data_IF_245218569992
#
_entry.id   IF_245218569992
#
_cell.length_a   1.000
_cell.length_b   1.000
_cell.length_c   1.000
_cell.angle_alpha   90.00
_cell.angle_beta   90.00
_cell.angle_gamma   90.00
#
_symmetry.space_group_name_H-M   'P 1'
#
loop_
_entity.id
_entity.type
_entity.pdbx_description
1 polymer ?
#
# COMPACT_ATOMS: atom_id res chain seq x y z
N UNK A 1 -16.30 13.95 -16.59
CA UNK A 1 -16.62 14.57 -17.50
C UNK A 1 -16.00 15.71 -17.46
N UNK A 2 -15.54 16.06 -18.81
CA UNK A 2 -15.27 17.60 -18.45
C UNK A 2 -16.18 17.80 -19.81
N UNK A 3 -17.01 18.80 -19.66
CA UNK A 3 -17.85 19.53 -20.88
C UNK A 3 -18.93 18.63 -21.27
N UNK A 4 -19.41 17.77 -20.49
CA UNK A 4 -19.60 16.27 -20.80
C UNK A 4 -19.30 15.05 -21.93
N UNK A 5 -18.29 15.49 -21.79
CA UNK A 5 -17.52 14.15 -22.41
C UNK A 5 -16.65 13.39 -21.67
N UNK A 6 -16.44 12.41 -22.16
CA UNK A 6 -15.38 11.26 -21.61
C UNK A 6 -13.83 12.02 -21.50
N UNK A 7 -13.08 11.92 -19.99
CA UNK A 7 -11.89 12.16 -20.26
C UNK A 7 -10.94 11.11 -20.64
N UNK A 8 -9.88 11.63 -21.75
CA UNK A 8 -9.14 11.62 -22.77
C UNK A 8 -7.81 11.89 -22.13
N UNK A 9 -6.99 10.85 -21.72
CA UNK A 9 -5.47 10.75 -21.49
C UNK A 9 -4.76 9.87 -21.66
N UNK A 10 -3.55 10.02 -22.02
CA UNK A 10 -2.35 8.85 -22.02
C UNK A 10 -2.26 7.81 -21.24
N UNK A 11 -2.13 6.69 -21.43
CA UNK A 11 -1.36 5.75 -20.39
C UNK A 11 -0.51 6.00 -19.64
N UNK A 12 0.25 6.78 -20.07
CA UNK A 12 1.64 7.32 -18.58
C UNK A 12 0.71 8.31 -17.55
N UNK A 13 -0.09 8.98 -17.99
CA UNK A 13 -1.24 9.65 -17.19
C UNK A 13 -2.08 8.70 -16.51
N UNK A 14 -2.60 7.34 -16.79
CA UNK A 14 -3.28 6.65 -15.96
C UNK A 14 -2.06 5.52 -14.78
N UNK A 15 -1.45 5.80 -15.75
CA UNK A 15 0.06 4.63 -14.51
C UNK A 15 0.35 5.68 -13.35
N UNK A 16 0.61 7.15 -14.14
CA UNK A 16 1.42 7.53 -12.88
C UNK A 16 0.14 8.01 -11.94
N UNK A 17 -0.96 7.81 -12.16
CA UNK A 17 -2.01 8.41 -11.31
C UNK A 17 -2.14 7.20 -10.40
N UNK A 18 -2.40 5.95 -10.77
CA UNK A 18 -2.20 4.73 -10.37
C UNK A 18 -1.20 4.93 -8.89
N UNK A 19 -0.33 4.69 -9.67
CA UNK A 19 1.28 5.25 -8.93
C UNK A 19 0.72 5.68 -7.67
N UNK A 20 0.41 7.27 -7.61
CA UNK A 20 0.46 8.65 -6.65
C UNK A 20 -0.48 7.86 -5.85
N UNK A 21 -1.14 7.78 -6.10
CA UNK A 21 -2.61 7.13 -5.10
C UNK A 21 -2.18 5.72 -4.38
N UNK A 22 -1.60 4.89 -4.98
CA UNK A 22 -1.29 3.78 -4.08
C UNK A 22 0.03 4.16 -3.46
N UNK A 23 0.97 4.93 -3.78
CA UNK A 23 1.70 5.32 -2.48
C UNK A 23 1.66 6.12 -1.42
N UNK A 24 0.03 6.68 -1.87
CA UNK A 24 -0.55 7.82 -0.61
C UNK A 24 -1.01 6.51 0.57
N UNK A 25 -0.96 5.37 0.00
CA UNK A 25 -1.78 4.45 0.79
C UNK A 25 -0.68 3.60 1.76
N UNK A 26 0.83 4.32 1.29
CA UNK A 26 1.81 3.23 2.08
C UNK A 26 1.71 3.19 3.48
N UNK A 27 1.53 2.39 4.15
CA UNK A 27 1.03 2.09 5.51
C UNK A 27 1.61 2.89 6.78
N UNK A 28 1.40 2.96 8.07
CA UNK A 28 2.13 3.80 9.30
C UNK A 28 3.44 3.34 9.38
N UNK A 29 4.07 1.70 9.22
CA UNK A 29 5.08 1.63 9.51
C UNK A 29 5.85 1.64 7.92
N UNK A 30 5.61 2.34 6.78
CA UNK A 30 6.45 2.43 5.65
C UNK A 30 6.26 0.90 4.89
N UNK A 31 5.68 0.17 4.98
CA UNK A 31 6.26 -1.41 4.60
C UNK A 31 5.57 -2.22 4.30
N UNK A 32 3.91 -1.88 3.88
CA UNK A 32 3.03 -2.63 3.05
C UNK A 32 1.77 -1.62 2.43
N UNK A 33 0.75 -1.84 1.54
CA UNK A 33 0.01 -0.69 1.37
C UNK A 33 -1.43 -0.69 2.02
N UNK A 34 -1.93 -0.31 2.38
CA UNK A 34 -3.21 -0.06 3.49
C UNK A 34 -4.31 -0.62 2.57
N UNK A 35 -5.59 -1.47 3.26
CA UNK A 35 -6.75 -1.97 2.62
C UNK A 35 -7.15 -0.96 2.91
N UNK A 36 -7.80 0.39 2.32
CA UNK A 36 -8.58 1.46 2.55
C UNK A 36 -10.16 0.97 1.88
N UNK A 37 -10.15 0.25 1.12
CA UNK A 37 -11.50 0.01 0.11
C UNK A 37 -12.62 -1.03 0.67
N UNK A 38 -12.40 -1.31 1.92
CA UNK A 38 -13.31 -2.66 2.51
C UNK A 38 -13.17 -3.74 1.94
N UNK A 39 -12.18 -4.15 1.36
CA UNK A 39 -11.63 -5.65 0.84
C UNK A 39 -10.08 -5.26 0.95
N UNK A 40 -9.69 -6.88 1.06
CA UNK A 40 -8.08 -7.54 1.44
C UNK A 40 -7.36 -7.47 -0.36
N UNK A 41 -6.14 -8.05 -0.26
CA UNK A 41 -5.87 -7.92 -1.13
C UNK A 41 -6.31 -8.95 -2.22
N UNK A 42 -5.50 -10.24 -3.15
CA UNK A 42 -5.89 -11.34 -3.22
C UNK A 42 -6.74 -12.01 -2.41
N UNK A 43 -6.25 -12.73 -1.24
CA UNK A 43 -6.58 -13.26 -0.78
C UNK A 43 -8.24 -12.81 0.37
N UNK A 44 -9.62 -12.98 -0.62
CA UNK A 44 -10.65 -12.93 -0.36
C UNK A 44 -11.37 -12.97 1.21
N UNK A 45 -10.51 -13.87 1.85
CA UNK A 45 -10.85 -14.62 3.25
C UNK A 45 -10.48 -14.05 4.14
N UNK A 46 -9.46 -12.81 4.30
CA UNK A 46 -8.66 -12.21 5.04
C UNK A 46 -9.50 -10.37 5.09
N UNK A 47 -10.66 -11.00 4.79
CA UNK A 47 -11.94 -9.75 4.67
C UNK A 47 -11.98 -9.34 6.21
N UNK A 48 -11.54 -9.43 6.81
CA UNK A 48 -10.94 -8.53 8.56
C UNK A 48 -10.37 -7.61 8.51
N UNK A 49 -9.49 -7.71 7.33
CA UNK A 49 -8.25 -7.06 7.83
C UNK A 49 -8.46 -5.73 7.47
N UNK A 50 -9.30 -4.99 6.28
CA UNK A 50 -9.14 -3.70 6.27
C UNK A 50 -9.78 -2.83 7.34
N UNK A 51 -10.56 -3.77 8.38
CA UNK A 51 -11.01 -3.29 10.04
C UNK A 51 -9.90 -3.27 10.70
N UNK A 52 -8.57 -3.63 10.64
CA UNK A 52 -7.76 -4.00 11.82
C UNK A 52 -7.08 -2.88 10.81
N UNK A 53 -7.00 -2.37 10.13
CA UNK A 53 -6.01 -0.82 9.78
C UNK A 53 -5.26 -2.04 8.64
N UNK A 54 -5.48 -3.06 7.99
CA UNK A 54 -4.23 -3.91 7.74
C UNK A 54 -3.69 -3.26 6.38
N UNK A 55 -3.13 -4.08 6.22
CA UNK A 55 -1.75 -3.66 4.92
C UNK A 55 -1.47 -4.70 4.22
N UNK A 56 -0.81 -4.59 2.87
CA UNK A 56 -0.24 -6.05 2.29
C UNK A 56 1.10 -5.81 1.71
N UNK A 57 1.86 -6.43 2.08
CA UNK A 57 3.60 -6.34 1.66
C UNK A 57 3.48 -6.80 0.06
N UNK A 58 2.66 -7.43 -0.66
CA UNK A 58 2.05 -8.17 -1.93
C UNK A 58 2.34 -7.47 -2.56
N UNK A 59 1.43 -6.02 -2.22
CA UNK A 59 0.73 -4.97 -2.89
C UNK A 59 1.63 -3.97 -2.92
N UNK A 60 2.80 -4.15 -2.24
CA UNK A 60 4.20 -3.09 -2.00
C UNK A 60 5.13 -4.01 -3.07
N UNK A 61 5.20 -4.99 -2.99
CA UNK A 61 6.21 -5.22 -4.03
C UNK A 61 5.60 -5.05 -5.65
N UNK A 62 4.17 -5.43 -6.09
CA UNK A 62 3.55 -5.14 -7.16
C UNK A 62 3.88 -3.57 -7.35
N UNK A 63 3.48 -2.01 -6.60
CA UNK A 63 3.69 -0.88 -6.74
C UNK A 63 5.24 -0.48 -7.08
N UNK A 64 6.27 -1.15 -6.46
CA UNK A 64 7.75 -1.20 -6.78
C UNK A 64 7.87 -1.35 -8.15
N UNK A 65 7.40 -2.27 -8.44
CA UNK A 65 7.53 -2.84 -10.02
C UNK A 65 7.00 -1.97 -10.81
N UNK A 66 5.90 -1.54 -10.61
CA UNK A 66 5.17 -0.28 -11.39
C UNK A 66 5.44 0.81 -11.83
N UNK A 67 6.21 1.07 -10.37
CA UNK A 67 7.17 2.69 -10.41
C UNK A 67 8.44 1.91 -11.07
N UNK A 68 9.05 1.34 -10.90
CA UNK A 68 10.29 1.02 -11.65
C UNK A 68 10.34 1.27 -12.81
N UNK A 69 9.36 0.49 -13.55
CA UNK A 69 8.38 0.45 -14.87
C UNK A 69 8.32 1.98 -15.48
N UNK A 70 7.79 2.72 -14.63
CA UNK A 70 7.53 3.73 -15.38
C UNK A 70 8.93 4.76 -15.21
N UNK A 71 10.00 4.60 -14.09
CA UNK A 71 11.28 5.39 -14.07
C UNK A 71 11.82 4.66 -15.06
N UNK A 72 12.31 3.62 -15.62
CA UNK A 72 12.44 3.28 -16.35
C UNK A 72 12.01 3.87 -17.55
N UNK A 73 10.54 3.94 -18.07
CA UNK A 73 9.88 4.31 -19.22
C UNK A 73 9.87 6.01 -19.25
N UNK A 74 9.94 6.96 -18.47
CA UNK A 74 10.23 8.05 -18.47
C UNK A 74 12.04 8.70 -18.86
N UNK A 75 12.71 7.87 -18.40
CA UNK A 75 14.02 8.18 -18.55
C UNK A 75 14.32 7.64 -19.83
N UNK A 76 13.72 6.62 -20.62
CA UNK A 76 14.28 6.48 -22.09
C UNK A 76 13.50 7.37 -22.84
N UNK A 77 12.61 7.64 -22.22
CA UNK A 77 11.68 8.94 -23.29
C UNK A 77 12.44 10.85 -23.18
N UNK A 78 12.88 10.99 -24.31
CA UNK A 78 12.66 12.55 -24.63
C UNK A 78 11.99 13.69 -23.55
N UNK A 79 12.66 14.60 -23.69
CA UNK A 79 11.66 15.67 -23.14
C UNK A 79 10.60 15.49 -23.51
N UNK A 80 9.28 15.90 -22.97
CA UNK A 80 7.98 15.76 -23.36
C UNK A 80 7.08 16.09 -22.05
N UNK A 81 5.62 16.36 -22.93
CA UNK A 81 4.66 16.58 -21.70
C UNK A 81 3.24 15.68 -22.04
N UNK A 82 3.06 15.39 -20.64
CA UNK A 82 1.92 14.61 -20.59
C UNK A 82 0.74 15.20 -20.09
N UNK A 83 -0.66 14.97 -20.36
CA UNK A 83 -1.62 15.46 -19.81
C UNK A 83 -2.21 14.49 -18.43
N UNK A 84 -2.82 15.58 -17.58
CA UNK A 84 -2.96 15.25 -16.31
C UNK A 84 -4.34 15.49 -16.26
N UNK A 85 -4.99 15.05 -14.80
CA UNK A 85 -5.95 15.91 -14.09
C UNK A 85 -5.52 16.71 -13.14
N UNK A 86 -6.04 18.36 -13.43
CA UNK A 86 -5.50 19.54 -12.44
C UNK A 86 -4.69 19.17 -11.33
N UNK A 87 -6.06 18.28 -10.45
CA UNK A 87 -5.44 18.00 -9.25
C UNK A 87 -4.28 17.22 -8.34
N UNK A 88 -3.90 16.38 -9.86
CA UNK A 88 -2.76 15.93 -9.52
C UNK A 88 -1.29 16.46 -10.05
N UNK A 89 -1.38 17.79 -10.20
CA UNK A 89 -0.16 18.57 -10.16
C UNK A 89 0.43 19.34 -8.80
N UNK A 90 -0.72 19.32 -7.60
CA UNK A 90 -0.70 19.74 -6.24
C UNK A 90 0.18 18.04 -5.98
N UNK A 91 -0.76 16.92 -5.94
CA UNK A 91 0.07 15.79 -5.30
C UNK A 91 1.15 15.72 -5.74
N UNK A 92 1.71 15.54 -7.04
CA UNK A 92 3.28 15.16 -7.42
C UNK A 92 4.06 16.56 -6.85
N UNK A 93 3.49 17.92 -6.43
CA UNK A 93 4.19 18.51 -6.25
C UNK A 93 4.37 18.54 -4.51
N UNK A 94 3.89 17.72 -3.54
CA UNK A 94 3.34 17.81 -2.65
C UNK A 94 3.95 16.33 -2.21
N UNK A 95 4.40 15.16 -3.01
CA UNK A 95 4.92 14.10 -2.87
C UNK A 95 6.12 14.40 -3.04
N UNK A 96 6.74 15.22 -3.97
CA UNK A 96 8.63 15.92 -3.97
C UNK A 96 8.91 16.60 -2.68
N UNK A 97 8.09 17.18 -1.83
CA UNK A 97 8.50 17.72 -0.70
C UNK A 97 8.67 16.86 0.50
N UNK A 98 7.86 15.62 0.65
CA UNK A 98 7.75 14.81 1.49
C UNK A 98 8.83 14.78 2.20
N UNK A 99 8.80 14.82 3.71
CA UNK A 99 10.06 14.83 4.38
C UNK A 99 9.47 14.29 5.91
N UNK A 100 10.29 13.48 6.71
CA UNK A 100 9.67 13.00 7.79
C UNK A 100 10.06 11.42 7.54
N UNK A 101 9.53 10.51 8.97
CA UNK A 101 9.13 8.80 9.11
C UNK A 101 8.00 8.97 9.79
N UNK A 102 7.88 7.37 10.08
CA UNK A 102 6.63 7.10 10.47
C UNK A 102 5.33 7.40 10.66
N UNK A 103 4.29 7.54 11.82
CA UNK A 103 3.53 8.41 11.79
C UNK A 103 3.20 9.58 10.79
N UNK A 104 4.02 10.63 10.95
CA UNK A 104 4.27 11.53 10.66
C UNK A 104 4.24 11.61 8.88
N UNK A 105 5.01 11.05 8.68
CA UNK A 105 4.75 10.60 7.42
C UNK A 105 3.66 9.95 6.84
N UNK A 106 3.03 8.75 7.15
CA UNK A 106 2.01 8.51 6.70
C UNK A 106 0.99 9.62 6.95
N UNK A 107 0.61 10.35 7.98
CA UNK A 107 -0.16 11.56 7.74
C UNK A 107 -0.08 12.47 6.89
N UNK A 108 0.66 12.97 6.51
CA UNK A 108 1.28 13.48 5.52
C UNK A 108 0.39 13.47 4.06
N UNK A 109 0.75 11.50 4.14
CA UNK A 109 0.85 11.11 2.67
C UNK A 109 -0.70 10.96 2.66
N UNK A 110 -1.41 10.66 3.12
CA UNK A 110 -2.94 10.19 3.22
C UNK A 110 -3.88 11.35 3.39
N UNK A 111 -3.23 12.96 3.86
CA UNK A 111 -4.30 13.58 3.79
C UNK A 111 -3.81 14.60 2.26
N UNK A 112 -2.37 14.23 1.95
CA UNK A 112 -2.22 15.26 0.41
C UNK A 112 -3.04 14.09 -0.09
N UNK A 113 -3.36 12.57 0.24
CA UNK A 113 -4.28 12.02 -0.92
C UNK A 113 -5.57 12.18 -0.88
N UNK A 114 -6.31 12.30 0.34
CA UNK A 114 -7.70 13.13 0.67
C UNK A 114 -8.00 14.38 0.20
N UNK A 115 -6.91 14.69 0.06
CA UNK A 115 -7.12 16.35 -0.43
C UNK A 115 -7.24 16.05 -1.79
N UNK A 116 -5.93 15.40 -2.97
CA UNK A 116 -6.67 14.83 -4.00
C UNK A 116 -8.21 14.87 -4.35
N UNK A 117 -8.26 13.68 -3.36
CA UNK A 117 -9.85 12.96 -3.95
C UNK A 117 -10.85 13.70 -3.90
N UNK A 118 -10.99 14.91 -2.48
CA UNK A 118 -12.07 15.61 -2.61
C UNK A 118 -12.02 16.83 -3.81
N UNK A 119 -10.59 17.37 -4.15
CA UNK A 119 -10.46 17.93 -5.03
C UNK A 119 -11.35 17.61 -6.44
N UNK A 120 -11.37 15.82 -6.80
CA UNK A 120 -11.96 15.36 -7.74
C UNK A 120 -13.38 15.51 -8.10
N UNK A 121 -14.00 16.13 -6.93
CA UNK A 121 -15.43 16.20 -6.97
C UNK A 121 -16.08 17.50 -7.04
N UNK A 122 -14.62 18.64 -7.41
CA UNK A 122 -15.29 19.66 -8.23
C UNK A 122 -15.29 19.29 -9.67
N UNK A 123 -15.67 20.47 -11.00
CA UNK A 123 -15.59 20.31 -11.87
C UNK A 123 -14.04 20.40 -12.39
N UNK A 124 -13.83 19.40 -13.37
CA UNK A 124 -12.34 18.44 -13.74
C UNK A 124 -12.20 18.97 -14.99
N UNK A 125 -10.61 19.50 -14.88
CA UNK A 125 -9.69 19.70 -16.00
C UNK A 125 -8.42 19.37 -15.90
N UNK A 126 -7.89 19.68 -17.35
CA UNK A 126 -6.10 18.80 -17.65
C UNK A 126 -5.44 20.00 -17.82
N UNK A 127 -4.37 19.16 -17.26
CA UNK A 127 -3.23 20.29 -16.95
C UNK A 127 -1.56 19.67 -17.85
N UNK A 128 -1.22 19.98 -18.61
CA UNK A 128 0.18 19.58 -18.66
C UNK A 128 0.94 19.48 -17.82
N UNK A 129 2.28 17.89 -17.64
CA UNK A 129 3.02 18.21 -16.96
C UNK A 129 4.28 17.80 -17.70
N UNK A 130 5.65 18.04 -17.29
CA UNK A 130 6.80 17.86 -17.86
C UNK A 130 7.09 16.42 -17.09
N UNK A 131 7.81 15.83 -17.78
CA UNK A 131 8.60 14.44 -18.10
C UNK A 131 9.87 14.60 -16.83
N UNK A 132 9.81 15.12 -16.96
CA UNK A 132 10.52 15.55 -15.57
C UNK A 132 10.53 15.95 -14.65
N UNK A 133 9.17 16.52 -14.03
CA UNK A 133 8.59 16.69 -13.21
C UNK A 133 8.01 15.48 -12.62
N UNK A 134 7.59 15.03 -13.41
CA UNK A 134 6.69 13.36 -13.06
C UNK A 134 8.14 12.27 -12.86
N UNK A 135 8.97 12.31 -13.22
CA UNK A 135 10.25 11.41 -12.75
C UNK A 135 11.00 12.08 -11.58
N UNK A 136 10.93 12.99 -11.25
CA UNK A 136 11.39 13.59 -10.01
C UNK A 136 10.78 13.22 -9.10
N UNK A 137 9.37 12.67 -9.14
CA UNK A 137 8.03 12.42 -7.72
C UNK A 137 8.41 10.68 -7.63
N UNK A 138 8.70 10.32 -9.10
CA UNK A 138 8.72 8.98 -9.68
C UNK A 138 10.18 8.02 -8.64
N UNK A 139 11.44 8.61 -8.58
CA UNK A 139 12.51 8.90 -7.60
C UNK A 139 12.26 8.56 -6.57
N UNK A 140 11.57 9.95 -6.00
CA UNK A 140 11.53 9.72 -4.60
C UNK A 140 10.72 8.74 -4.14
N UNK A 141 9.68 8.14 -4.68
CA UNK A 141 8.58 7.20 -4.40
C UNK A 141 9.77 6.17 -4.73
N UNK A 142 10.53 5.64 -5.64
CA UNK A 142 11.52 4.20 -5.72
C UNK A 142 12.34 4.45 -4.53
N UNK A 143 12.73 5.50 -3.36
CA UNK A 143 13.77 5.63 -2.77
C UNK A 143 12.60 4.87 -1.67
N UNK A 144 11.44 5.12 -0.86
CA UNK A 144 10.79 5.41 -0.25
C UNK A 144 9.80 3.87 -0.36
N UNK A 145 10.06 3.33 -1.30
CA UNK A 145 9.69 2.02 -1.89
C UNK A 145 10.61 0.97 -1.61
N UNK A 146 12.07 1.35 -1.98
CA UNK A 146 13.43 0.60 -1.35
C UNK A 146 13.20 0.47 -0.03
N UNK A 147 13.39 1.55 0.97
CA UNK A 147 13.20 1.17 1.98
C UNK A 147 12.23 0.76 2.56
N UNK A 148 10.79 0.63 2.54
CA UNK A 148 9.59 -0.42 2.57
C UNK A 148 10.26 -1.86 2.47
N UNK A 149 10.76 -2.06 0.95
CA UNK A 149 11.28 -3.39 0.87
C UNK A 149 12.42 -4.27 1.63
N UNK A 150 13.25 -3.29 2.22
CA UNK A 150 14.12 -3.31 3.07
C UNK A 150 13.60 -4.06 4.74
N UNK A 151 13.05 -2.68 4.93
CA UNK A 151 11.89 -3.04 6.41
C UNK A 151 10.99 -4.52 6.18
N UNK A 152 10.60 -4.63 5.23
CA UNK A 152 9.60 -6.09 5.05
C UNK A 152 10.33 -6.84 5.02
N UNK A 153 11.77 -7.39 4.19
CA UNK A 153 12.93 -8.29 4.62
C UNK A 153 13.42 -8.70 6.13
N UNK A 154 13.10 -7.27 6.99
CA UNK A 154 13.82 -7.35 7.96
C UNK A 154 12.80 -8.06 9.36
N UNK A 155 11.93 -7.96 9.12
CA UNK A 155 10.78 -8.07 9.85
C UNK A 155 10.95 -9.98 10.11
N UNK A 156 11.07 -10.39 9.34
CA UNK A 156 11.50 -11.82 9.94
C UNK A 156 12.07 -13.13 8.82
N UNK A 157 12.76 -14.14 8.56
CA UNK A 157 13.13 -15.22 7.74
C UNK A 157 12.48 -15.31 6.41
N UNK A 158 11.00 -15.14 6.82
CA UNK A 158 10.04 -15.01 5.83
C UNK A 158 9.20 -14.05 6.28
N UNK A 159 9.17 -12.64 5.49
CA UNK A 159 9.11 -11.47 5.41
C UNK A 159 7.22 -11.97 5.19
N UNK A 160 6.53 -11.13 6.54
CA UNK A 160 4.80 -11.47 6.28
C UNK A 160 4.81 -10.77 5.19
N UNK A 161 3.06 -11.65 4.31
CA UNK A 161 2.17 -10.70 3.40
C UNK A 161 1.35 -10.17 3.70
N UNK A 162 0.87 -9.94 5.65
CA UNK A 162 0.12 -8.81 6.14
C UNK A 162 0.38 -8.29 7.33
N UNK A 163 0.11 -7.29 7.56
CA UNK A 163 0.05 -6.27 8.62
C UNK A 163 -1.14 -5.95 9.10
N UNK A 164 -0.94 -5.49 10.52
CA UNK A 164 -2.36 -4.69 11.00
C UNK A 164 -1.63 -3.68 11.84
N UNK A 165 -2.77 -3.06 12.32
CA UNK A 165 -2.37 -1.43 12.60
C UNK A 165 -3.23 -1.38 14.11
N UNK A 166 -2.95 -1.28 15.13
CA UNK A 166 -3.78 -0.81 16.43
C UNK A 166 -3.32 0.63 16.94
N UNK A 167 -4.62 1.82 16.78
CA UNK A 167 -4.40 2.99 17.29
C UNK A 167 -3.78 2.56 18.70
N UNK A 168 -3.07 2.98 18.73
CA UNK A 168 -2.25 3.43 20.40
C UNK A 168 -2.07 4.61 21.20
N UNK A 169 -2.45 5.36 20.40
CA UNK A 169 -2.73 7.16 20.82
C UNK A 169 -3.74 7.85 19.86
N UNK A 170 -4.45 8.59 20.56
CA UNK A 170 -5.84 9.39 19.77
C UNK A 170 -6.18 10.48 20.34
N UNK A 171 -6.45 11.28 20.06
CA UNK A 171 -7.05 12.65 20.26
C UNK A 171 -9.02 12.99 20.19
N UNK A 172 -9.28 12.58 21.29
CA UNK A 172 -11.12 13.43 20.51
C UNK A 172 -11.30 14.86 19.56
N UNK A 173 -12.08 14.70 18.26
CA UNK A 173 -12.27 15.82 17.84
C UNK A 173 -13.40 16.35 18.50
N UNK A 174 -13.00 17.97 18.43
CA UNK A 174 -14.29 18.52 19.16
C UNK A 174 -14.66 19.40 18.17
N UNK A 175 -15.76 19.95 18.71
CA UNK A 175 -16.57 21.24 18.02
C UNK A 175 -17.31 22.10 19.21
N UNK A 176 -16.78 23.14 19.38
CA UNK A 176 -17.32 23.96 20.64
C UNK A 176 -16.81 23.43 21.47
N UNK A 177 -16.10 22.39 22.30
CA UNK A 177 -15.37 21.72 23.40
C UNK A 177 -16.15 20.18 23.69
N UNK A 178 -17.48 19.97 22.41
CA UNK A 178 -18.27 19.76 22.34
C UNK A 178 -17.82 17.91 21.68
N UNK A 179 -17.48 16.62 22.21
CA UNK A 179 -17.54 15.80 21.30
C UNK A 179 -18.00 15.55 20.07
N UNK A 180 -17.13 15.71 19.21
CA UNK A 180 -17.88 15.43 17.63
C UNK A 180 -18.66 13.90 17.84
N UNK A 181 -19.69 13.14 17.55
CA UNK A 181 -20.30 12.02 17.51
C UNK A 181 -20.18 11.57 16.15
N UNK A 182 -19.91 10.22 15.82
CA UNK A 182 -19.82 9.80 14.40
C UNK A 182 -21.30 9.26 14.46
N UNK A 183 -21.28 8.60 13.37
CA UNK A 183 -22.35 7.64 12.90
C UNK A 183 -22.92 6.39 13.60
N UNK A 184 -21.74 5.89 14.34
CA UNK A 184 -21.49 4.32 15.09
C UNK A 184 -22.10 5.05 16.33
N UNK A 185 -22.65 6.52 16.74
CA UNK A 185 -22.53 6.51 17.94
C UNK A 185 -21.54 7.02 18.96
N UNK A 186 -19.93 6.92 18.66
CA UNK A 186 -19.08 7.21 19.54
C UNK A 186 -18.66 8.27 18.86
N UNK A 187 -17.64 9.06 19.83
CA UNK A 187 -16.80 10.11 19.60
C UNK A 187 -16.02 9.56 18.53
N UNK A 188 -15.37 10.21 17.27
CA UNK A 188 -14.68 10.84 16.58
C UNK A 188 -13.25 10.93 17.18
N UNK A 189 -12.48 10.53 16.69
CA UNK A 189 -11.08 10.54 16.82
C UNK A 189 -9.99 10.58 15.58
N UNK A 190 -9.16 10.99 16.18
CA UNK A 190 -7.45 11.32 15.09
C UNK A 190 -6.43 10.53 16.07
N UNK A 191 -6.23 9.75 15.34
CA UNK A 191 -5.67 8.97 15.62
C UNK A 191 -3.72 9.35 15.57
N UNK A 192 -2.81 9.48 16.73
CA UNK A 192 -1.64 9.78 16.73
C UNK A 192 -0.34 9.16 16.56
N UNK A 193 -0.98 7.76 16.62
CA UNK A 193 0.17 6.62 16.87
C UNK A 193 -0.60 5.14 16.11
N UNK A 194 0.05 4.27 16.20
CA UNK A 194 0.13 2.63 15.85
C UNK A 194 1.08 1.86 16.11
N UNK A 195 0.12 0.78 16.96
CA UNK A 195 1.03 -0.24 17.03
C UNK A 195 1.05 -1.69 15.79
N UNK A 196 2.00 -2.24 15.12
CA UNK A 196 2.18 -2.92 14.03
C UNK A 196 2.34 -4.17 14.52
N UNK A 197 1.70 -5.08 13.83
CA UNK A 197 1.70 -6.86 14.67
C UNK A 197 1.14 -6.94 12.87
N UNK A 198 2.35 -8.56 13.33
CA UNK A 198 2.28 -9.29 11.88
C UNK A 198 1.29 -10.05 11.70
N UNK A 199 1.07 -10.60 10.97
CA UNK A 199 -0.21 -11.91 10.47
C UNK A 199 0.93 -12.99 10.24
N UNK A 200 0.89 -14.39 10.33
CA UNK A 200 1.59 -14.90 10.34
C UNK A 200 1.58 -15.36 8.59
N UNK A 201 2.87 -15.88 8.68
CA UNK A 201 3.20 -16.42 6.80
C UNK A 201 2.10 -16.42 6.35
N UNK A 202 1.90 -16.08 4.99
CA UNK A 202 1.54 -16.52 3.93
C UNK A 202 2.48 -16.48 2.65
N UNK A 203 2.00 -17.91 1.75
CA UNK A 203 3.03 -17.85 0.68
C UNK A 203 3.12 -16.27 -0.22
N UNK A 204 2.38 -15.54 -0.31
CA UNK A 204 1.64 -14.49 -1.54
C UNK A 204 2.64 -13.44 -1.51
N UNK A 205 2.96 -12.87 -0.25
CA UNK A 205 4.07 -12.11 -1.00
C UNK A 205 5.31 -12.65 -1.20
N UNK A 206 6.00 -13.52 -0.61
CA UNK A 206 7.61 -14.14 -1.01
C UNK A 206 7.22 -14.83 -2.21
N UNK A 207 5.84 -15.17 -2.72
CA UNK A 207 6.24 -15.34 -4.33
C UNK A 207 6.02 -14.05 -4.92
N UNK A 208 5.06 -13.20 -4.99
CA UNK A 208 5.30 -12.01 -5.43
C UNK A 208 6.93 -11.31 -5.72
N UNK A 209 7.75 -11.70 -4.34
CA UNK A 209 8.71 -10.66 -4.56
C UNK A 209 9.90 -12.02 -5.34
N UNK A 210 9.37 -13.25 -5.46
CA UNK A 210 10.57 -13.99 -6.15
C UNK A 210 10.34 -14.20 -7.82
N UNK A 211 8.94 -13.54 -8.01
CA UNK A 211 9.28 -13.05 -9.50
C UNK A 211 9.83 -12.12 -9.97
N UNK A 212 10.18 -10.94 -8.92
CA UNK A 212 10.76 -9.56 -9.43
C UNK A 212 12.20 -9.48 -8.87
N UNK A 213 12.82 -10.57 -7.83
CA UNK A 213 14.25 -10.12 -7.12
C UNK A 213 15.23 -10.75 -8.38
N UNK A 214 15.89 -9.91 -8.98
CA UNK A 214 17.26 -10.27 -9.46
C UNK A 214 18.11 -10.68 -8.28
N UNK A 215 18.15 -10.45 -7.33
CA UNK A 215 19.31 -11.50 -5.75
C UNK A 215 19.07 -13.04 -5.79
N UNK A 216 19.92 -13.76 -6.49
CA UNK A 216 19.65 -14.87 -6.23
C UNK A 216 19.52 -15.55 -5.44
N UNK A 217 21.05 -15.03 -4.79
CA UNK A 217 21.33 -15.27 -3.56
C UNK A 217 20.71 -15.58 -1.96
N UNK A 218 19.83 -14.24 -2.17
CA UNK A 218 18.40 -14.22 -1.38
C UNK A 218 17.43 -14.83 -1.62
N UNK A 219 16.99 -14.69 -2.78
CA UNK A 219 16.06 -15.47 -3.18
C UNK A 219 16.36 -17.45 -3.04
N UNK A 220 17.44 -18.01 -3.47
CA UNK A 220 17.69 -19.06 -2.74
C UNK A 220 17.18 -19.45 -1.24
N UNK A 221 18.03 -18.38 -0.34
CA UNK A 221 17.77 -18.36 1.02
C UNK A 221 16.20 -18.51 1.32
N UNK A 222 15.44 -17.35 0.87
CA UNK A 222 14.39 -17.52 1.31
C UNK A 222 13.41 -18.50 0.60
N UNK A 223 13.81 -19.14 -0.40
CA UNK A 223 13.02 -20.33 -0.96
C UNK A 223 13.23 -21.62 -0.13
N UNK A 224 14.75 -21.27 0.18
CA UNK A 224 15.20 -22.68 1.02
C UNK A 224 14.24 -22.75 2.79
N UNK A 225 14.46 -21.24 2.95
CA UNK A 225 13.14 -21.00 4.10
C UNK A 225 11.52 -21.02 4.31
N UNK A 226 11.37 -20.89 3.58
CA UNK A 226 10.02 -21.67 2.97
C UNK A 226 9.53 -22.74 2.73
N UNK A 227 10.87 -24.02 2.15
CA UNK A 227 10.58 -25.09 1.99
C UNK A 227 10.71 -26.11 3.67
N UNK A 228 12.01 -25.14 4.57
CA UNK A 228 11.96 -26.08 5.57
C UNK A 228 10.71 -25.49 6.98
N UNK A 229 9.76 -24.58 6.20
CA UNK A 229 8.17 -24.05 7.33
C UNK A 229 7.31 -24.53 6.94
N UNK A 230 6.49 -24.10 8.19
CA UNK A 230 5.11 -24.95 7.62
C UNK A 230 4.50 -24.58 6.39
N UNK A 231 4.58 -23.24 5.38
CA UNK A 231 4.14 -23.33 4.28
C UNK A 231 4.42 -24.53 3.24
N UNK A 232 5.51 -25.17 3.32
CA UNK A 232 5.76 -26.82 2.67
C UNK A 232 4.97 -28.18 3.22
N UNK A 233 4.01 -28.38 2.55
CA UNK A 233 3.51 -29.38 3.36
C UNK A 233 4.17 -30.88 2.86
N UNK A 234 5.55 -31.02 3.77
CA UNK A 234 6.21 -32.20 3.29
C UNK A 234 5.47 -33.70 2.87
N UNK A 235 4.41 -34.14 2.90
CA UNK A 235 3.98 -35.27 3.30
C UNK A 235 2.90 -35.37 1.75
N UNK A 236 2.51 -33.83 1.55
CA UNK A 236 1.62 -34.09 -0.27
C UNK A 236 2.23 -33.22 -1.18
N UNK A 237 3.76 -32.61 -0.32
CA UNK A 237 4.79 -32.56 -1.53
C UNK A 237 4.38 -30.94 -2.25
N UNK A 238 3.40 -30.27 -1.02
CA UNK A 238 2.83 -28.98 -2.05
C UNK A 238 3.28 -27.48 -1.35
N UNK A 239 3.10 -26.49 -1.63
CA UNK A 239 3.22 -25.26 -0.72
C UNK A 239 1.72 -24.62 -0.56
N UNK A 240 1.53 -24.21 1.00
CA UNK A 240 0.49 -24.03 0.89
C UNK A 240 0.04 -22.74 1.16
N UNK A 241 -0.81 -22.18 1.00
CA UNK A 241 -1.14 -20.79 1.01
C UNK A 241 -0.51 -19.95 2.27
N UNK A 242 -0.55 -20.30 3.51
CA UNK A 242 -0.42 -19.73 5.18
C UNK A 242 -0.25 -21.24 6.11
N UNK A 243 0.41 -20.40 7.07
CA UNK A 243 0.33 -21.35 7.98
C UNK A 243 -0.67 -21.25 9.16
N UNK A 244 -0.85 -22.15 9.92
CA UNK A 244 -1.77 -22.03 10.99
C UNK A 244 -2.22 -20.87 11.83
N UNK A 245 -3.51 -20.42 11.60
CA UNK A 245 -3.72 -19.33 11.92
C UNK A 245 -4.60 -19.24 13.33
N UNK A 246 -3.99 -20.52 13.87
CA UNK A 246 -4.92 -20.71 15.32
C UNK A 246 -4.93 -19.86 16.06
N UNK A 247 -3.77 -19.23 16.24
CA UNK A 247 -3.73 -18.29 17.53
C UNK A 247 -4.81 -16.73 17.26
N UNK A 248 -5.00 -16.32 16.24
CA UNK A 248 -6.09 -15.18 15.36
C UNK A 248 -7.18 -15.55 15.77
N UNK A 249 -8.17 -14.01 16.26
CA UNK A 249 -9.90 -13.72 16.53
C UNK A 249 -10.10 -14.13 15.48
N UNK A 250 -11.46 -13.94 14.87
CA UNK A 250 -12.30 -14.18 13.60
C UNK A 250 -12.30 -12.86 13.11
N UNK A 251 -11.39 -11.58 13.74
CA UNK A 251 -11.86 -10.33 12.96
C UNK A 251 -10.38 -10.60 12.09
N UNK A 252 -9.76 -11.36 11.62
CA UNK A 252 -8.60 -10.97 10.48
C UNK A 252 -9.31 -11.25 9.34
N UNK A 253 -10.73 -12.02 9.61
CA UNK A 253 -11.41 -12.57 8.44
C UNK A 253 -12.41 -13.63 8.26
N UNK A 254 -13.08 -14.34 7.15
CA UNK A 254 -13.63 -15.16 7.41
C UNK A 254 -13.00 -16.60 7.28
N UNK A 255 -11.45 -16.56 6.53
CA UNK A 255 -10.23 -17.23 6.61
C UNK A 255 -10.60 -18.52 8.13
N UNK A 256 -10.63 -17.36 9.05
CA UNK A 256 -10.78 -18.47 10.29
C UNK A 256 -11.63 -19.44 10.62
N UNK A 257 -12.91 -19.56 9.97
CA UNK A 257 -14.11 -20.43 9.35
C UNK A 257 -13.78 -21.50 8.72
N UNK A 258 -12.83 -21.56 8.09
CA UNK A 258 -12.06 -23.02 7.36
C UNK A 258 -11.27 -23.60 7.70
N UNK A 259 -12.03 -25.15 7.44
CA UNK A 259 -10.77 -26.23 8.08
C UNK A 259 -9.82 -25.92 7.56
N UNK A 260 -8.45 -26.52 8.40
CA UNK A 260 -6.84 -25.80 8.60
C UNK A 260 -6.85 -26.67 6.87
N UNK A 261 -5.55 -26.14 6.04
CA UNK A 261 -5.22 -26.92 4.77
C UNK A 261 -6.59 -26.78 3.33
N UNK A 262 -7.51 -26.59 3.84
CA UNK A 262 -8.42 -25.94 2.68
C UNK A 262 -8.57 -24.57 2.29
#
# INVERSE_FOLDING_TARGET
MIDNKPIEVELASKLVTLVLNKYGLLDPAGIGLSYEANKPGWNDAMNGLPGLFGSGVSEMFELKKLNHFLVDAFEKANDHTIEVLTPLLDLIALYQKLEGDGYALWDQRVTALENYRKALLNPLSLSKVSSKAVLTVLKKIELDLNEANQKAMALDDIFPTYLTFEATKFEQVLDNNAPVIGHYGLPLVKVLAFEMAKIPPFLEAPARFLKQTNDKVYAKKLYTAIKQSELYDKKQKFYQTSVSLDAFSNEIGRIRAFTKGW
#
